data_IF_480480133832
#
_entry.id   IF_480480133832
#
_cell.length_a   1.000
_cell.length_b   1.000
_cell.length_c   1.000
_cell.angle_alpha   90.00
_cell.angle_beta   90.00
_cell.angle_gamma   90.00
#
_symmetry.space_group_name_H-M   'P 1'
#
loop_
_entity.id
_entity.type
_entity.pdbx_description
1 polymer ?
#
# COMPACT_ATOMS: atom_id res chain seq x y z
N UNK A 1 4.48 -15.97 -14.53
CA UNK A 1 3.98 -15.00 -13.33
C UNK A 1 4.19 -15.05 -12.19
N UNK A 2 4.31 -14.03 -11.02
CA UNK A 2 4.55 -13.95 -9.97
C UNK A 2 3.91 -14.84 -8.78
N UNK A 3 5.08 -15.68 -8.43
CA UNK A 3 4.90 -16.91 -6.83
C UNK A 3 5.00 -16.26 -6.07
N UNK A 4 3.75 -15.94 -5.28
CA UNK A 4 3.69 -15.62 -3.83
C UNK A 4 4.11 -16.39 -3.07
N UNK A 5 4.42 -16.78 -1.55
CA UNK A 5 4.57 -17.58 -0.77
C UNK A 5 3.36 -17.86 0.06
N UNK A 6 2.31 -16.95 -0.09
CA UNK A 6 1.07 -16.95 0.42
C UNK A 6 -0.61 -17.17 -0.42
N UNK A 7 0.23 -17.78 -1.85
CA UNK A 7 -1.15 -18.36 -2.50
C UNK A 7 -1.49 -19.23 -2.31
N UNK A 8 -2.71 -19.03 -2.28
CA UNK A 8 -3.90 -20.28 -2.06
C UNK A 8 -5.38 -20.10 -2.73
N UNK A 9 -6.16 -20.87 -2.68
CA UNK A 9 -7.71 -20.94 -3.11
C UNK A 9 -8.21 -19.80 -2.35
N UNK A 10 -8.00 -20.13 -0.81
CA UNK A 10 -8.62 -18.75 0.23
C UNK A 10 -8.08 -17.24 -0.26
N UNK A 11 -6.54 -17.38 -0.31
CA UNK A 11 -5.85 -16.51 -0.86
C UNK A 11 -6.70 -15.54 -2.13
N UNK A 12 -6.71 -16.38 -2.92
CA UNK A 12 -7.46 -15.79 -4.48
C UNK A 12 -8.68 -15.32 -4.46
N UNK A 13 -9.76 -16.23 -3.31
CA UNK A 13 -10.98 -15.79 -3.64
C UNK A 13 -10.94 -14.57 -2.30
N UNK A 14 -10.22 -13.92 -1.47
CA UNK A 14 -9.94 -12.67 -0.86
C UNK A 14 -9.61 -11.70 -1.84
N UNK A 15 -8.77 -11.87 -3.09
CA UNK A 15 -8.05 -11.01 -3.40
C UNK A 15 -9.61 -10.67 -5.02
N UNK A 16 -9.99 -11.62 -5.44
CA UNK A 16 -10.82 -11.34 -6.33
C UNK A 16 -12.15 -10.78 -5.74
N UNK A 17 -12.61 -10.74 -4.02
CA UNK A 17 -13.67 -10.07 -3.18
C UNK A 17 -13.03 -8.38 -3.47
N UNK A 18 -11.29 -8.04 -3.23
CA UNK A 18 -10.97 -6.95 -3.01
C UNK A 18 -11.30 -6.58 -4.08
N UNK A 19 -10.94 -6.91 -5.58
CA UNK A 19 -10.82 -6.62 -6.77
C UNK A 19 -12.45 -6.18 -7.20
N UNK A 20 -13.78 -6.46 -6.26
CA UNK A 20 -14.59 -5.96 -7.25
C UNK A 20 -15.39 -5.09 -6.33
N UNK A 21 -14.58 -4.55 -5.39
CA UNK A 21 -15.03 -3.00 -4.71
C UNK A 21 -15.11 -1.96 -5.50
N UNK A 22 -16.06 -1.12 -5.88
CA UNK A 22 -15.94 -0.25 -6.58
C UNK A 22 -16.01 1.31 -5.62
N UNK A 23 -16.01 1.58 -4.69
CA UNK A 23 -15.87 2.94 -3.91
C UNK A 23 -14.70 2.38 -2.59
N UNK A 24 -14.95 3.79 -2.41
CA UNK A 24 -13.76 3.99 -1.08
C UNK A 24 -14.68 3.26 0.16
N UNK A 25 -15.81 4.19 -0.20
CA UNK A 25 -16.92 3.25 0.93
C UNK A 25 -17.13 1.70 1.12
N UNK A 26 -17.23 1.39 0.30
CA UNK A 26 -17.07 0.12 0.29
C UNK A 26 -16.04 -0.65 0.61
N UNK A 27 -15.00 -0.09 0.14
CA UNK A 27 -13.26 -0.46 1.02
C UNK A 27 -13.59 -0.41 2.72
N UNK A 28 -14.12 0.49 2.97
CA UNK A 28 -14.26 0.63 4.35
C UNK A 28 -15.30 -0.18 5.39
N UNK A 29 -16.47 -0.56 4.48
CA UNK A 29 -17.12 -1.43 4.62
C UNK A 29 -16.56 -3.18 5.06
N UNK A 30 -15.90 -3.12 3.86
CA UNK A 30 -15.57 -4.69 3.95
C UNK A 30 -14.66 -4.65 4.53
N UNK A 31 -13.01 -3.81 4.54
CA UNK A 31 -12.31 -3.99 5.66
C UNK A 31 -12.57 -4.11 7.12
N UNK A 32 -13.78 -3.22 7.73
CA UNK A 32 -14.16 -3.27 8.82
C UNK A 32 -14.55 -4.49 9.17
N UNK A 33 -15.07 -4.83 8.13
CA UNK A 33 -15.43 -6.50 8.43
C UNK A 33 -14.51 -7.57 8.63
N UNK A 34 -13.60 -7.43 7.85
CA UNK A 34 -12.13 -8.17 7.64
C UNK A 34 -11.26 -8.10 8.38
N UNK A 35 -11.27 -7.16 9.28
CA UNK A 35 -9.92 -6.56 9.67
C UNK A 35 -10.29 -5.99 10.87
N UNK A 36 -9.39 -6.10 12.17
CA UNK A 36 -9.20 -5.01 13.16
C UNK A 36 -9.03 -3.92 13.02
N UNK A 37 -9.32 -2.70 14.09
CA UNK A 37 -9.08 -1.79 13.67
C UNK A 37 -7.38 -1.29 13.46
N UNK A 38 -6.63 -2.01 14.68
CA UNK A 38 -5.53 -1.85 14.59
C UNK A 38 -4.51 -2.46 13.32
N UNK A 39 -5.15 -3.59 12.59
CA UNK A 39 -4.53 -4.00 11.15
C UNK A 39 -4.41 -3.52 10.68
N UNK A 40 -5.92 -2.63 10.13
CA UNK A 40 -6.15 -1.56 9.55
C UNK A 40 -5.43 -0.38 9.19
N UNK A 41 -5.15 -0.18 10.30
CA UNK A 41 -4.48 0.96 10.77
C UNK A 41 -2.86 1.15 10.45
N UNK A 42 -2.61 -0.19 10.76
CA UNK A 42 -1.08 -0.58 10.09
C UNK A 42 -1.18 -0.71 8.80
N UNK A 43 -1.54 -1.49 7.87
CA UNK A 43 -1.38 -1.14 6.69
C UNK A 43 -1.91 0.35 5.77
N UNK A 44 -2.39 0.69 6.46
CA UNK A 44 -2.79 2.58 5.93
C UNK A 44 -1.41 2.82 6.47
N UNK A 45 -0.74 3.33 7.50
CA UNK A 45 0.66 3.55 7.91
C UNK A 45 1.59 2.93 6.77
N UNK A 46 1.40 2.01 6.57
CA UNK A 46 2.77 1.39 5.68
C UNK A 46 2.14 2.02 4.16
N UNK A 47 1.49 1.72 3.95
CA UNK A 47 0.82 2.47 2.44
C UNK A 47 1.39 4.07 2.14
N UNK A 48 0.64 4.34 3.06
CA UNK A 48 1.33 6.25 3.58
C UNK A 48 2.75 6.42 3.54
N UNK A 49 3.43 5.49 4.48
CA UNK A 49 4.92 5.68 4.22
C UNK A 49 5.52 5.25 2.84
N UNK A 50 4.87 4.08 2.39
CA UNK A 50 5.40 3.93 0.93
C UNK A 50 5.13 4.85 -0.03
N UNK A 51 4.35 5.37 0.02
CA UNK A 51 4.21 7.12 -0.95
C UNK A 51 4.78 7.90 -0.59
N UNK A 52 5.42 7.72 0.67
CA UNK A 52 6.32 9.42 1.07
C UNK A 52 7.56 9.00 0.75
N UNK A 53 7.93 7.48 0.76
CA UNK A 53 9.07 7.21 0.63
C UNK A 53 9.47 7.40 -1.35
N UNK A 54 8.30 7.06 -1.71
CA UNK A 54 8.67 7.27 -3.32
C UNK A 54 8.32 8.47 -4.09
N UNK A 55 8.21 9.42 -2.88
CA UNK A 55 7.87 11.10 -3.38
C UNK A 55 9.75 11.72 -2.82
N UNK A 56 10.19 10.52 -2.31
CA UNK A 56 11.64 11.34 -1.73
C UNK A 56 11.33 11.82 -0.43
N UNK A 57 10.74 11.55 0.49
CA UNK A 57 10.45 12.20 1.46
C UNK A 57 11.60 11.35 2.68
N UNK A 58 12.53 11.74 4.05
CA UNK A 58 13.37 11.77 4.42
C UNK A 58 12.73 10.47 5.47
N UNK A 59 13.51 9.76 5.93
CA UNK A 59 12.86 8.89 7.30
C UNK A 59 12.54 9.62 8.96
N UNK A 60 13.30 10.81 8.56
CA UNK A 60 12.48 12.14 9.77
C UNK A 60 11.49 12.47 9.81
N UNK A 61 11.39 13.09 8.25
CA UNK A 61 10.13 13.63 7.97
C UNK A 61 9.21 12.63 8.45
N UNK A 62 8.74 11.98 7.78
CA UNK A 62 8.20 10.46 7.55
C UNK A 62 7.71 9.79 9.52
N UNK A 63 8.54 9.86 9.96
CA UNK A 63 8.44 9.77 11.31
C UNK A 63 7.76 10.66 11.84
N UNK A 64 8.23 11.68 11.96
CA UNK A 64 7.08 13.10 12.39
C UNK A 64 5.89 13.26 11.94
N UNK A 65 5.64 12.95 10.95
CA UNK A 65 4.47 12.70 10.60
C UNK A 65 3.37 12.07 10.67
N UNK A 66 3.99 10.76 10.43
CA UNK A 66 2.78 9.76 10.73
C UNK A 66 3.33 8.94 11.89
N UNK A 67 4.45 8.96 12.55
CA UNK A 67 4.69 8.19 13.77
C UNK A 67 4.94 6.89 13.42
N UNK A 68 5.25 6.68 12.56
CA UNK A 68 5.82 4.87 12.02
C UNK A 68 7.39 4.66 12.82
N UNK A 69 7.54 3.62 13.38
CA UNK A 69 8.68 3.35 13.55
C UNK A 69 9.99 3.52 12.61
N UNK A 70 11.35 3.43 13.05
CA UNK A 70 12.65 3.43 11.76
C UNK A 70 11.94 1.79 11.45
N UNK A 71 12.04 0.95 12.37
CA UNK A 71 12.40 -0.30 11.64
C UNK A 71 11.12 -0.47 10.72
N UNK A 72 9.91 0.30 10.98
CA UNK A 72 8.52 -0.06 9.99
C UNK A 72 9.07 0.35 8.60
N UNK A 73 9.56 1.80 8.71
CA UNK A 73 10.00 2.33 7.26
C UNK A 73 11.18 2.14 7.06
N UNK A 74 12.21 0.70 7.46
CA UNK A 74 13.08 0.31 6.87
C UNK A 74 12.71 -0.78 5.94
N UNK A 75 11.95 -1.79 6.75
CA UNK A 75 11.00 -2.91 6.11
C UNK A 75 10.00 -2.13 4.48
N UNK A 76 9.68 -0.94 5.05
CA UNK A 76 8.79 -0.39 3.77
C UNK A 76 9.67 0.32 2.70
N UNK A 77 10.58 0.51 2.88
CA UNK A 77 11.84 1.13 1.93
C UNK A 77 12.12 0.05 1.29
N UNK A 78 12.47 -1.39 2.31
CA UNK A 78 13.20 -2.53 1.21
C UNK A 78 12.08 -2.90 0.21
N UNK A 79 11.03 -3.29 0.42
CA UNK A 79 9.98 -3.66 -0.02
C UNK A 79 9.50 -2.82 -1.27
N UNK A 80 9.81 -1.73 -1.06
CA UNK A 80 9.88 -0.44 -2.43
C UNK A 80 10.78 -0.73 -3.42
N UNK A 81 11.81 -1.00 -2.73
CA UNK A 81 13.34 -0.86 -3.91
C UNK A 81 13.44 -2.93 -4.07
N UNK A 82 13.28 -3.59 -3.20
CA UNK A 82 13.75 -4.73 -3.77
C UNK A 82 12.31 -5.93 -3.46
N UNK A 83 10.60 -5.55 -2.98
CA UNK A 83 10.08 -6.07 -3.07
C UNK A 83 9.46 -7.07 -4.37
N UNK A 84 8.07 -7.44 -3.82
CA UNK A 84 7.44 -7.57 -4.81
C UNK A 84 6.60 -6.88 -6.13
N UNK A 85 6.70 -5.79 -5.59
CA UNK A 85 6.64 -4.73 -7.03
C UNK A 85 5.47 -4.40 -6.79
N UNK A 86 4.30 -4.58 -5.51
CA UNK A 86 3.23 -3.91 -5.50
C UNK A 86 3.17 -2.23 -5.40
N UNK A 87 4.03 -2.25 -3.98
CA UNK A 87 4.10 -0.69 -4.02
C UNK A 87 4.56 0.06 -5.25
N UNK A 88 5.31 -0.11 -5.64
CA UNK A 88 5.59 0.37 -7.10
C UNK A 88 4.70 0.71 -8.21
N UNK A 89 3.97 -0.53 -8.39
CA UNK A 89 2.81 -0.54 -9.45
C UNK A 89 1.89 0.47 -9.01
N UNK A 90 1.45 -0.04 -7.96
CA UNK A 90 0.21 1.46 -7.70
C UNK A 90 0.66 2.98 -7.82
N UNK A 91 2.31 3.29 -7.01
CA UNK A 91 2.62 4.35 -6.84
C UNK A 91 3.26 5.42 -8.21
N UNK A 92 3.66 4.12 -8.97
CA UNK A 92 3.79 4.48 -10.62
C UNK A 92 2.42 4.59 -11.20
N UNK A 93 1.70 4.25 -10.94
CA UNK A 93 -0.12 4.43 -11.94
C UNK A 93 -0.01 5.41 -11.36
N UNK A 94 -0.40 5.72 -10.37
CA UNK A 94 -0.92 6.89 -9.68
C UNK A 94 0.27 8.32 -10.01
N UNK A 95 1.08 8.34 -9.91
CA UNK A 95 1.74 9.55 -10.51
C UNK A 95 2.11 9.20 -11.70
N UNK A 96 2.41 8.74 -12.65
CA UNK A 96 2.12 8.50 -14.24
C UNK A 96 0.93 9.18 -14.55
N UNK A 97 -0.12 8.56 -14.25
CA UNK A 97 -1.23 9.57 -14.37
C UNK A 97 -1.61 10.49 -14.13
N UNK A 98 -1.22 11.31 -13.01
CA UNK A 98 -0.90 12.60 -12.86
C UNK A 98 -0.22 13.19 -13.48
N UNK A 99 1.23 12.68 -14.05
CA UNK A 99 1.63 13.39 -15.13
C UNK A 99 1.27 13.58 -16.58
N UNK A 100 0.58 12.80 -16.60
CA UNK A 100 0.10 12.55 -17.98
C UNK A 100 -1.36 13.42 -18.16
N UNK A 101 -1.89 13.98 -16.95
CA UNK A 101 -2.99 14.59 -16.74
C UNK A 101 -2.93 16.46 -16.97
N UNK A 102 -1.14 16.70 -16.67
CA UNK A 102 -0.95 17.98 -16.04
C UNK A 102 -0.19 18.11 -17.34
N UNK A 103 0.38 17.29 -18.36
CA UNK A 103 0.89 17.27 -19.88
C UNK A 103 -0.52 17.42 -20.85
N UNK A 104 -1.17 17.43 -20.38
CA UNK A 104 -2.29 17.83 -21.54
C UNK A 104 -3.19 18.94 -21.19
#
# INVERSE_FOLDING_TARGET
MYESKTRSEETDHLFEAILSLRSVEECYRFFDDLCTINELLAMSQRFDAAEKLYRGSTFSAITEEIGVSSATLTRVNRCLKYGAGGYKAILDRKYRQASDENDS
#
